data_IF_360127900225
#
_entry.id   IF_360127900225
#
_cell.length_a   1.000
_cell.length_b   1.000
_cell.length_c   1.000
_cell.angle_alpha   90.00
_cell.angle_beta   90.00
_cell.angle_gamma   90.00
#
_symmetry.space_group_name_H-M   'P 1'
#
loop_
_entity.id
_entity.type
_entity.pdbx_description
1 polymer ?
#
# COMPACT_ATOMS: atom_id res chain seq x y z
N UNK A 1 -9.49 -22.68 -6.56
CA UNK A 1 -9.46 -21.42 -5.97
C UNK A 1 -10.16 -20.55 -6.01
N UNK A 2 -10.88 -20.55 -4.83
CA UNK A 2 -12.07 -19.48 -4.29
C UNK A 2 -11.66 -18.58 -3.77
N UNK A 3 -11.13 -17.32 -4.42
CA UNK A 3 -10.64 -15.66 -3.85
C UNK A 3 -12.44 -15.44 -3.40
N UNK A 4 -12.41 -15.89 -2.08
CA UNK A 4 -13.37 -15.03 -1.40
C UNK A 4 -12.78 -13.83 -1.14
N UNK A 5 -13.03 -12.70 -2.12
CA UNK A 5 -13.38 -11.34 -2.05
C UNK A 5 -14.44 -11.07 -0.49
N UNK A 6 -13.71 -11.44 0.64
CA UNK A 6 -14.64 -10.36 1.23
C UNK A 6 -14.74 -9.42 1.46
N UNK A 7 -15.51 -8.89 1.41
CA UNK A 7 -15.97 -7.16 1.04
C UNK A 7 -15.85 -6.93 2.69
N UNK A 8 -14.64 -6.19 2.80
CA UNK A 8 -14.14 -5.48 4.32
C UNK A 8 -15.14 -4.33 4.07
N UNK A 9 -15.42 -4.32 5.20
CA UNK A 9 -16.94 -3.21 5.71
C UNK A 9 -16.09 -1.73 4.81
N UNK A 10 -17.29 -0.88 4.68
CA UNK A 10 -16.31 0.63 4.04
C UNK A 10 -16.05 1.03 5.55
N UNK A 11 -14.71 1.71 4.92
CA UNK A 11 -14.60 2.80 6.19
C UNK A 11 -15.68 3.83 6.62
N UNK A 12 -16.73 4.05 5.62
CA UNK A 12 -17.78 4.81 5.95
C UNK A 12 -19.12 4.42 6.52
N UNK A 13 -18.87 2.70 6.65
CA UNK A 13 -20.14 2.21 7.33
C UNK A 13 -19.13 1.73 9.09
N UNK A 14 -17.93 1.52 9.02
CA UNK A 14 -17.31 1.34 10.88
C UNK A 14 -17.18 2.79 11.09
N UNK A 15 -17.04 3.98 10.43
CA UNK A 15 -17.26 5.21 11.10
C UNK A 15 -18.80 5.35 11.12
N UNK A 16 -19.70 5.09 10.62
CA UNK A 16 -21.17 5.32 11.01
C UNK A 16 -21.80 4.29 12.30
N UNK A 17 -21.20 2.83 12.62
CA UNK A 17 -21.75 2.04 13.13
C UNK A 17 -20.71 2.15 14.81
N UNK A 18 -19.48 3.21 14.86
CA UNK A 18 -18.89 3.25 15.66
C UNK A 18 -17.56 2.31 15.60
N UNK A 19 -17.48 1.38 14.73
CA UNK A 19 -16.99 0.05 15.03
C UNK A 19 -15.18 0.38 15.59
N UNK A 20 -14.97 -0.27 16.38
CA UNK A 20 -13.51 -0.11 16.98
C UNK A 20 -12.43 -1.19 16.41
N UNK A 21 -13.18 -2.40 16.29
CA UNK A 21 -12.43 -3.19 15.75
C UNK A 21 -13.33 -4.64 14.73
N UNK A 22 -13.02 -5.23 14.17
CA UNK A 22 -12.82 -6.02 13.60
C UNK A 22 -12.52 -7.46 13.76
N UNK A 23 -12.76 -8.23 13.79
CA UNK A 23 -12.26 -10.04 13.48
C UNK A 23 -12.55 -10.61 12.47
N UNK A 24 -12.09 -11.27 11.65
CA UNK A 24 -12.86 -11.97 10.37
C UNK A 24 -11.94 -13.65 10.67
N UNK A 25 -13.17 -14.38 10.69
CA UNK A 25 -12.52 -15.80 10.68
C UNK A 25 -12.60 -16.90 9.18
N UNK A 26 -12.39 -17.61 9.24
CA UNK A 26 -12.72 -18.54 7.85
C UNK A 26 -12.74 -19.90 8.54
N UNK A 27 -13.62 -20.39 8.41
CA UNK A 27 -14.11 -21.88 8.62
C UNK A 27 -13.92 -23.01 7.08
N UNK A 28 -12.75 -23.64 7.52
CA UNK A 28 -12.72 -24.90 6.32
C UNK A 28 -13.33 -25.76 6.58
N UNK A 29 -14.17 -26.94 5.54
CA UNK A 29 -14.01 -28.21 5.81
C UNK A 29 -13.18 -28.83 4.97
N UNK A 30 -12.34 -29.45 5.75
CA UNK A 30 -11.52 -30.84 5.13
C UNK A 30 -11.27 -32.01 6.23
N UNK A 31 -11.05 -33.04 5.06
CA UNK A 31 -11.23 -34.44 6.05
C UNK A 31 -12.18 -34.63 6.90
N UNK A 32 -13.32 -34.62 6.45
CA UNK A 32 -14.54 -34.51 7.14
C UNK A 32 -15.00 -33.75 8.36
N UNK A 33 -13.89 -32.78 8.58
CA UNK A 33 -13.75 -31.69 9.77
C UNK A 33 -14.24 -30.28 9.62
N UNK A 34 -14.93 -30.03 10.31
CA UNK A 34 -15.03 -28.37 10.07
C UNK A 34 -13.76 -27.83 10.99
N UNK A 35 -13.02 -27.12 10.26
CA UNK A 35 -12.27 -25.85 11.52
C UNK A 35 -12.01 -24.59 11.35
N UNK A 36 -12.10 -23.86 12.03
CA UNK A 36 -12.55 -22.14 12.25
C UNK A 36 -10.88 -21.83 12.45
N UNK A 37 -10.22 -20.94 11.66
CA UNK A 37 -9.19 -19.99 12.25
C UNK A 37 -9.75 -19.05 12.42
N UNK A 38 -8.69 -17.63 12.60
CA UNK A 38 -8.76 -16.53 12.70
C UNK A 38 -8.17 -16.31 11.31
N UNK A 39 -8.53 -15.26 10.82
CA UNK A 39 -7.92 -14.62 9.70
C UNK A 39 -7.15 -13.34 9.55
N UNK A 40 -7.81 -12.50 9.73
CA UNK A 40 -7.40 -11.25 10.09
C UNK A 40 -8.30 -10.28 12.17
N UNK A 41 -7.63 -9.23 12.11
CA UNK A 41 -8.03 -8.61 13.57
C UNK A 41 -7.80 -7.33 13.04
N UNK A 42 -8.42 -6.28 12.76
CA UNK A 42 -8.39 -4.45 12.48
C UNK A 42 -8.77 -4.19 13.93
N UNK A 43 -7.90 -2.61 13.82
CA UNK A 43 -8.61 -2.23 14.95
C UNK A 43 -8.59 -0.36 14.45
N UNK A 44 -9.88 0.16 14.46
CA UNK A 44 -10.09 1.52 14.16
C UNK A 44 -10.17 2.63 14.41
N UNK A 45 -9.80 3.93 13.93
CA UNK A 45 -9.98 5.20 14.88
C UNK A 45 -11.04 5.55 15.03
N UNK A 46 -11.81 6.83 14.85
CA UNK A 46 -13.32 7.43 15.13
C UNK A 46 -14.00 7.64 13.21
N UNK A 47 -12.42 7.46 12.54
CA UNK A 47 -12.68 8.06 11.17
C UNK A 47 -13.06 6.81 10.88
N UNK A 48 -13.08 5.32 11.22
CA UNK A 48 -12.86 4.14 10.64
C UNK A 48 -11.86 3.94 9.85
N UNK A 49 -10.65 4.39 10.34
CA UNK A 49 -9.29 4.73 9.52
C UNK A 49 -8.56 3.17 10.16
N UNK A 50 -8.15 1.69 9.36
CA UNK A 50 -7.28 1.23 10.46
C UNK A 50 -6.36 1.68 11.03
N UNK A 51 -5.89 1.83 11.86
CA UNK A 51 -4.77 1.70 13.08
C UNK A 51 -3.96 0.71 13.33
N UNK A 52 -4.38 -0.60 13.35
CA UNK A 52 -3.81 -1.70 13.52
C UNK A 52 -3.93 -2.87 12.81
N UNK A 53 -3.81 -3.70 12.38
CA UNK A 53 -3.95 -4.92 11.54
C UNK A 53 -3.20 -6.09 12.20
N UNK A 54 -3.80 -7.15 12.00
CA UNK A 54 -3.16 -8.44 12.68
C UNK A 54 -3.61 -9.70 11.33
N UNK A 55 -2.74 -10.33 10.54
CA UNK A 55 -2.90 -11.45 9.77
C UNK A 55 -2.46 -12.55 10.27
N UNK A 56 -3.13 -13.76 10.16
CA UNK A 56 -3.07 -15.11 10.98
C UNK A 56 -3.23 -15.91 9.89
N UNK A 57 -1.47 -17.07 10.06
CA UNK A 57 -1.66 -18.17 9.56
C UNK A 57 -2.14 -19.44 9.83
N UNK A 58 -2.35 -20.64 8.96
CA UNK A 58 -3.35 -21.14 8.95
C UNK A 58 -3.32 -22.51 10.27
N UNK A 59 -2.68 -22.01 10.72
CA UNK A 59 -2.47 -22.55 12.52
C UNK A 59 -2.62 -21.78 13.50
N UNK A 60 -3.06 -20.05 13.10
CA UNK A 60 -3.69 -19.24 14.13
C UNK A 60 -2.46 -18.61 14.55
N UNK A 61 -1.08 -18.31 13.67
CA UNK A 61 0.16 -17.80 14.93
C UNK A 61 -0.19 -16.41 13.93
N UNK A 62 0.26 -15.26 14.28
CA UNK A 62 0.35 -13.98 13.76
C UNK A 62 1.62 -14.25 12.49
N UNK A 63 1.16 -14.08 11.82
CA UNK A 63 1.53 -13.92 10.05
C UNK A 63 2.12 -12.55 9.89
N UNK A 64 1.56 -11.51 10.08
CA UNK A 64 1.60 -9.94 9.90
C UNK A 64 1.11 -9.33 11.09
N UNK A 65 1.78 -8.14 11.52
CA UNK A 65 0.89 -7.31 12.30
C UNK A 65 1.46 -5.42 11.34
N UNK A 66 0.62 -4.70 11.61
CA UNK A 66 0.84 -3.75 11.35
C UNK A 66 0.16 -2.55 11.61
N UNK A 67 0.70 -1.42 11.86
CA UNK A 67 0.11 -0.12 12.35
C UNK A 67 -0.05 1.11 11.20
N UNK A 68 -0.75 2.26 11.61
CA UNK A 68 -0.98 3.07 10.38
C UNK A 68 -1.18 4.18 10.96
N UNK A 69 -0.89 5.54 10.63
CA UNK A 69 -0.78 7.00 11.19
C UNK A 69 -1.47 7.78 9.57
N UNK A 70 -2.17 8.15 10.36
CA UNK A 70 -3.03 9.31 9.39
C UNK A 70 -2.68 10.46 8.89
N UNK A 71 -3.21 11.84 7.76
CA UNK A 71 -2.80 12.99 8.20
C UNK A 71 -4.64 13.10 8.36
N UNK A 72 -4.58 14.78 8.64
CA UNK A 72 -5.95 15.60 8.52
C UNK A 72 -6.89 14.79 7.65
N UNK A 73 -6.91 14.88 6.55
CA UNK A 73 -7.52 14.04 5.30
C UNK A 73 -7.58 12.43 4.81
N UNK A 74 -6.83 11.89 6.00
CA UNK A 74 -7.27 10.44 6.43
C UNK A 74 -6.62 9.65 5.09
N UNK A 75 -5.42 10.46 4.64
CA UNK A 75 -4.59 9.63 4.35
C UNK A 75 -3.28 9.05 4.96
N UNK A 76 -2.74 8.10 4.90
CA UNK A 76 -1.60 6.85 5.36
C UNK A 76 -0.29 8.01 5.35
N UNK A 77 0.58 8.47 6.50
CA UNK A 77 1.55 9.22 6.23
C UNK A 77 2.62 8.34 7.09
N UNK A 78 2.06 7.49 7.81
CA UNK A 78 3.08 5.83 8.01
C UNK A 78 2.85 4.76 8.63
N UNK A 79 3.28 3.82 7.42
CA UNK A 79 2.76 2.54 8.05
C UNK A 79 4.38 1.59 8.71
N UNK A 80 3.68 1.34 9.65
CA UNK A 80 4.88 -0.09 10.40
C UNK A 80 4.48 -1.40 10.40
N UNK A 81 5.66 -2.14 9.83
CA UNK A 81 5.26 -3.91 9.86
C UNK A 81 6.39 -3.96 11.29
N UNK A 82 5.60 -5.31 11.31
CA UNK A 82 6.32 -5.93 12.83
C UNK A 82 6.68 -7.59 12.01
N UNK A 83 7.89 -8.10 12.46
CA UNK A 83 7.34 -9.38 12.72
C UNK A 83 6.71 -9.93 13.72
N UNK A 84 6.85 -11.34 13.81
CA UNK A 84 6.03 -12.37 15.05
C UNK A 84 7.08 -12.46 16.02
N UNK A 85 7.65 -11.94 16.61
CA UNK A 85 8.74 -11.57 17.67
C UNK A 85 7.98 -10.11 18.36
N UNK A 86 7.21 -8.96 17.56
CA UNK A 86 6.57 -7.95 18.32
C UNK A 86 7.84 -6.50 17.61
N UNK A 87 9.08 -6.91 16.69
CA UNK A 87 9.94 -6.34 16.47
C UNK A 87 9.57 -5.44 14.99
N UNK A 88 10.23 -4.02 15.03
CA UNK A 88 9.98 -3.63 14.11
C UNK A 88 10.76 -4.07 12.53
N UNK A 89 9.94 -4.02 11.37
CA UNK A 89 10.88 -4.82 10.10
C UNK A 89 10.93 -3.93 9.11
N UNK A 90 9.84 -2.82 9.35
CA UNK A 90 9.86 -2.34 8.31
C UNK A 90 8.82 -1.13 8.29
N UNK A 91 9.59 0.31 8.18
CA UNK A 91 9.11 1.66 8.33
C UNK A 91 8.52 2.14 6.99
N UNK A 92 7.84 2.70 6.37
CA UNK A 92 7.01 3.42 5.66
C UNK A 92 6.78 4.67 5.90
N UNK A 93 7.28 6.35 5.00
CA UNK A 93 7.05 7.52 5.35
C UNK A 93 6.12 7.86 4.42
N UNK A 94 5.18 8.72 4.29
CA UNK A 94 4.51 9.26 3.09
C UNK A 94 4.33 10.54 2.71
N UNK A 95 4.92 11.69 1.90
CA UNK A 95 3.88 12.73 2.09
C UNK A 95 3.16 13.29 0.67
N UNK A 96 2.54 14.23 1.02
CA UNK A 96 1.39 14.62 0.06
C UNK A 96 1.70 16.15 -0.61
N UNK A 97 1.35 16.50 -1.88
CA UNK A 97 1.26 17.86 -1.59
C UNK A 97 0.04 18.71 -0.94
N UNK A 98 -0.25 20.11 -2.06
CA UNK A 98 -1.29 20.65 -1.07
C UNK A 98 -2.17 19.73 -1.62
N UNK A 99 -2.60 19.60 -3.00
CA UNK A 99 -3.64 18.58 -3.71
C UNK A 99 -3.63 17.07 -3.45
N UNK A 100 -3.39 17.29 -2.39
CA UNK A 100 -3.40 15.58 -1.95
C UNK A 100 -2.58 14.52 -2.77
N UNK A 101 -2.26 14.91 -3.15
CA UNK A 101 -1.30 13.84 -4.30
C UNK A 101 0.04 13.38 -3.59
N UNK A 102 0.41 11.84 -4.02
CA UNK A 102 1.87 11.50 -3.10
C UNK A 102 2.62 11.90 -3.52
N UNK A 103 3.64 12.35 -3.35
CA UNK A 103 4.78 13.25 -3.93
C UNK A 103 6.00 11.86 -3.16
N UNK A 104 6.14 11.62 -2.64
CA UNK A 104 7.27 10.50 -1.85
C UNK A 104 6.61 9.77 -0.86
N UNK A 105 7.57 8.91 -1.02
CA UNK A 105 7.38 7.40 -0.33
C UNK A 105 8.93 7.07 0.43
N UNK A 106 9.66 7.02 1.19
CA UNK A 106 10.59 6.34 1.93
C UNK A 106 10.58 5.18 2.98
N UNK A 107 11.10 3.97 2.69
CA UNK A 107 11.12 3.17 3.20
C UNK A 107 12.34 2.86 4.38
N UNK A 108 12.43 2.56 5.11
CA UNK A 108 13.37 1.93 6.48
C UNK A 108 13.38 0.74 6.74
N UNK A 109 14.55 0.26 7.21
CA UNK A 109 14.50 -1.19 7.92
C UNK A 109 14.54 -0.94 9.35
N UNK A 110 14.60 -2.11 10.13
CA UNK A 110 14.26 -2.38 11.72
C UNK A 110 15.32 -1.01 12.24
N UNK A 111 16.48 -0.72 11.86
CA UNK A 111 17.43 0.01 12.42
C UNK A 111 17.18 1.41 11.74
N UNK A 112 16.50 1.58 11.24
CA UNK A 112 15.84 3.43 10.65
C UNK A 112 16.53 3.77 9.63
N UNK A 113 17.49 2.54 9.04
CA UNK A 113 18.53 2.98 7.94
C UNK A 113 17.42 3.04 6.77
N UNK A 114 17.25 4.17 5.79
CA UNK A 114 16.91 4.35 4.92
C UNK A 114 16.72 2.87 3.66
N UNK A 115 16.75 2.43 3.27
CA UNK A 115 16.75 1.34 2.12
C UNK A 115 16.14 1.72 1.30
N UNK A 116 15.23 2.35 0.53
CA UNK A 116 14.46 3.10 -0.65
C UNK A 116 13.62 4.10 -0.50
N UNK A 117 13.80 5.13 -1.56
CA UNK A 117 13.12 6.29 -1.69
C UNK A 117 12.32 6.55 -3.21
N UNK A 118 11.09 6.68 -2.97
CA UNK A 118 10.36 6.71 -4.05
C UNK A 118 9.83 8.33 -3.88
N UNK A 119 10.26 9.35 -5.71
CA UNK A 119 9.30 10.54 -5.51
C UNK A 119 8.86 10.27 -7.34
N UNK A 120 7.61 11.18 -6.81
CA UNK A 120 6.93 11.37 -8.08
C UNK A 120 6.15 12.84 -8.62
N UNK A 121 6.05 12.96 -9.67
CA UNK A 121 5.89 13.87 -9.79
C UNK A 121 4.78 14.11 -11.03
N UNK A 122 3.54 14.92 -11.14
CA UNK A 122 2.38 15.24 -11.48
C UNK A 122 2.53 16.39 -12.52
N UNK A 123 1.53 16.37 -13.46
CA UNK A 123 1.47 18.09 -14.79
C UNK A 123 0.21 18.25 -13.55
N UNK A 124 0.01 19.60 -14.40
CA UNK A 124 -0.83 20.56 -14.08
C UNK A 124 -2.25 19.86 -14.13
N UNK A 125 -2.95 18.94 -14.74
CA UNK A 125 -4.01 17.84 -14.60
C UNK A 125 -4.13 16.63 -13.63
N UNK A 126 -3.16 16.99 -12.84
CA UNK A 126 -2.94 15.70 -11.46
C UNK A 126 -2.34 14.43 -11.96
N UNK A 127 -2.15 14.50 -13.28
CA UNK A 127 -1.43 13.25 -13.77
C UNK A 127 -0.11 12.96 -13.43
N UNK A 128 0.49 11.80 -12.83
CA UNK A 128 1.27 11.29 -12.84
C UNK A 128 2.48 10.94 -13.87
N UNK A 129 3.68 12.04 -14.16
CA UNK A 129 4.39 11.93 -15.03
C UNK A 129 5.85 11.29 -15.03
N UNK A 130 5.99 11.19 -13.53
CA UNK A 130 7.27 10.94 -13.39
C UNK A 130 7.41 9.70 -11.68
N UNK A 131 8.25 8.39 -12.12
CA UNK A 131 8.38 7.98 -10.98
C UNK A 131 10.11 7.88 -11.13
N UNK A 132 10.51 8.05 -9.53
CA UNK A 132 11.97 8.10 -9.38
C UNK A 132 11.95 7.26 -8.31
N UNK A 133 12.85 5.92 -8.69
CA UNK A 133 13.03 5.52 -7.21
C UNK A 133 14.60 5.45 -7.05
N UNK A 134 15.30 5.52 -6.03
CA UNK A 134 16.53 5.70 -5.39
C UNK A 134 16.63 4.45 -4.04
N UNK A 135 18.15 4.11 -4.20
CA UNK A 135 18.20 3.26 -2.71
C UNK A 135 18.58 3.82 -1.76
N UNK A 136 19.13 3.37 -0.73
CA UNK A 136 19.44 3.64 1.08
C UNK A 136 20.50 5.00 0.71
N UNK A 137 21.66 4.85 -0.76
CA UNK A 137 22.26 5.81 -0.88
C UNK A 137 22.26 7.03 -1.70
N UNK A 138 20.54 6.88 -1.50
CA UNK A 138 20.38 8.06 -2.60
C UNK A 138 20.25 7.75 -4.35
N UNK A 139 21.28 6.89 -4.58
CA UNK A 139 22.07 6.36 -5.92
C UNK A 139 20.35 5.97 -6.84
N UNK A 140 19.89 6.36 -7.82
CA UNK A 140 18.87 5.82 -8.68
C UNK A 140 19.51 4.56 -9.27
N UNK A 141 17.70 3.69 -8.94
CA UNK A 141 17.99 2.53 -9.51
C UNK A 141 16.95 2.21 -10.45
N UNK A 142 15.93 3.52 -10.47
CA UNK A 142 15.42 3.06 -11.67
C UNK A 142 14.06 4.57 -11.91
N UNK A 143 13.43 4.95 -12.85
CA UNK A 143 12.86 5.53 -13.58
C UNK A 143 12.07 5.38 -14.56
N UNK A 144 10.39 5.80 -13.54
CA UNK A 144 9.86 6.00 -14.89
C UNK A 144 9.29 6.64 -15.63
N UNK A 145 8.35 7.17 -16.61
CA UNK A 145 7.80 8.49 -17.34
C UNK A 145 6.54 7.55 -18.08
N UNK A 146 5.77 8.43 -17.52
CA UNK A 146 4.26 8.23 -18.44
C UNK A 146 3.79 9.28 -19.61
N UNK A 147 2.61 9.02 -20.40
CA UNK A 147 2.39 10.11 -21.84
C UNK A 147 0.86 9.63 -21.75
N UNK A 148 0.78 10.98 -21.83
CA UNK A 148 -1.25 10.22 -21.78
C UNK A 148 -1.94 10.99 -23.50
N UNK A 149 -2.98 11.12 -23.60
CA UNK A 149 -3.65 11.40 -24.93
C UNK A 149 -4.33 12.76 -24.32
N UNK A 150 -4.97 13.43 -25.30
CA UNK A 150 -5.54 14.56 -24.43
C UNK A 150 -6.97 14.57 -23.92
N UNK A 151 -7.53 13.26 -23.82
CA UNK A 151 -8.24 12.94 -22.80
C UNK A 151 -7.69 12.19 -21.67
N UNK A 152 -6.93 12.91 -21.25
CA UNK A 152 -5.79 12.24 -19.96
C UNK A 152 -5.72 10.37 -19.96
N UNK A 153 -5.79 9.63 -21.05
CA UNK A 153 -5.92 8.60 -20.98
C UNK A 153 -4.45 7.99 -21.03
N UNK A 154 -3.95 7.17 -20.59
CA UNK A 154 -1.96 6.92 -20.28
C UNK A 154 -1.91 6.04 -21.72
N UNK A 155 -1.24 7.17 -22.61
CA UNK A 155 -0.88 6.07 -23.51
C UNK A 155 0.61 5.56 -23.36
N UNK A 156 1.37 5.60 -22.69
CA UNK A 156 2.61 5.34 -22.49
C UNK A 156 2.98 5.00 -21.43
N UNK A 157 3.94 3.89 -20.98
CA UNK A 157 4.66 3.74 -19.68
C UNK A 157 6.31 2.78 -20.54
N UNK A 158 6.98 4.37 -19.71
CA UNK A 158 8.70 4.16 -20.04
C UNK A 158 9.38 3.88 -18.95
N UNK A 159 10.35 2.53 -18.99
CA UNK A 159 11.12 2.42 -17.65
C UNK A 159 12.02 2.42 -18.01
N UNK A 160 12.97 2.75 -16.96
CA UNK A 160 14.58 3.56 -17.19
C UNK A 160 15.27 2.62 -16.07
N UNK A 161 16.64 2.00 -16.37
CA UNK A 161 17.11 1.35 -15.38
C UNK A 161 18.02 2.47 -14.68
N UNK A 162 19.35 2.55 -13.75
CA UNK A 162 20.09 2.61 -13.41
C UNK A 162 21.03 4.26 -13.73
N UNK A 163 21.02 3.35 -15.17
CA UNK A 163 21.97 4.38 -15.70
C UNK A 163 21.39 4.61 -16.78
N UNK A 164 20.26 5.21 -17.01
CA UNK A 164 18.99 5.96 -17.88
C UNK A 164 19.19 5.54 -18.99
N UNK A 165 18.71 4.16 -19.18
CA UNK A 165 18.69 3.62 -20.43
C UNK A 165 17.35 2.94 -20.09
N UNK A 166 17.00 3.20 -21.52
CA UNK A 166 15.05 2.58 -21.60
C UNK A 166 15.37 1.07 -21.75
N UNK A 167 14.64 1.00 -20.92
CA UNK A 167 14.56 -0.80 -20.72
C UNK A 167 13.40 -1.55 -20.93
N UNK A 168 11.66 -0.72 -20.96
CA UNK A 168 10.78 -1.60 -20.98
C UNK A 168 9.99 -0.29 -21.85
N UNK A 169 9.20 -0.55 -22.67
CA UNK A 169 8.14 0.50 -22.81
C UNK A 169 6.56 -0.33 -23.40
N UNK A 170 5.81 -0.32 -22.67
CA UNK A 170 4.46 -0.77 -22.51
C UNK A 170 3.70 0.63 -23.18
N UNK A 171 2.61 0.18 -24.52
CA UNK A 171 1.76 1.37 -25.13
C UNK A 171 0.36 1.11 -24.48
N UNK A 172 -0.33 1.98 -25.00
CA UNK A 172 -1.71 1.76 -24.63
C UNK A 172 -2.55 2.44 -25.65
N UNK A 173 -3.66 1.86 -26.61
CA UNK A 173 -4.17 2.07 -27.48
C UNK A 173 -5.95 2.05 -27.03
N UNK A 174 -6.20 2.98 -27.05
CA UNK A 174 -7.60 3.36 -26.95
C UNK A 174 -8.86 3.44 -28.11
N UNK A 175 -9.74 2.62 -28.31
CA UNK A 175 -10.69 3.25 -29.35
C UNK A 175 -11.84 3.66 -28.54
N UNK A 176 -12.47 5.05 -29.99
CA UNK A 176 -13.59 5.92 -28.95
C UNK A 176 -14.26 5.95 -30.02
#
# INVERSE_FOLDING_TARGET
MITSNAFSQSKKEIKKNGINSSTSTVTKFKDGKWSTIKDSFEKFDRSGNTIERFTYNKMGDVKRRETFTYNKNNDVIEEISYGTDGKIRRKVKIKYNAQNDKIEETTYDANDKLIRKRNYKFNAFGEKTEELTSNGNNNITKKITYTYDKKGMRTARKTFDKDGKLVNTKKYIYDY
#
